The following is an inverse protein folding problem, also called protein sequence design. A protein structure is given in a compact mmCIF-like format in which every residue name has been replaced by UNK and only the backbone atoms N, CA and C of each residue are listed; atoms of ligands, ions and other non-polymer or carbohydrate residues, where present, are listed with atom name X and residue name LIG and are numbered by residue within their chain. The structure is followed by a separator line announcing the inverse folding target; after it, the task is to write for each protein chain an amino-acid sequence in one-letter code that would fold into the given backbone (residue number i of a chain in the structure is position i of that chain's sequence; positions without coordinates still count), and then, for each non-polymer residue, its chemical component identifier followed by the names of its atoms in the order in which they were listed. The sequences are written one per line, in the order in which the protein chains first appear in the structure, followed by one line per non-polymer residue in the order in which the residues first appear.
data_IF_658676535750
#
_entry.id   IF_658676535750
#
_cell.length_a   1.000
_cell.length_b   1.000
_cell.length_c   1.000
_cell.angle_alpha   90.00
_cell.angle_beta   90.00
_cell.angle_gamma   90.00
#
_symmetry.space_group_name_H-M   'P 1'
#
loop_
_entity.id
_entity.type
_entity.pdbx_description
1 polymer ?
#
# COMPACT_ATOMS: atom_id res chain seq x y z
N UNK A 1 -7.84 -6.95 -4.28
CA UNK A 1 -7.30 -8.14 -3.92
C UNK A 1 -6.45 -7.05 -2.90
N UNK A 2 -5.96 -6.81 -2.07
CA UNK A 2 -5.26 -6.09 -1.27
C UNK A 2 -4.69 -7.18 -0.16
N UNK A 3 -3.01 -7.55 -0.18
CA UNK A 3 -2.21 -8.54 0.84
C UNK A 3 -1.48 -7.56 1.27
N UNK A 4 -1.27 -7.50 2.57
CA UNK A 4 0.42 -6.64 3.17
C UNK A 4 1.16 -7.62 4.33
N UNK A 5 2.19 -7.54 4.55
CA UNK A 5 3.15 -7.97 5.67
C UNK A 5 2.57 -7.48 7.29
N UNK A 6 2.67 -7.96 8.52
CA UNK A 6 2.10 -7.76 9.75
C UNK A 6 3.05 -6.63 10.18
N UNK A 7 3.83 -6.03 9.41
CA UNK A 7 4.43 -4.26 9.85
C UNK A 7 3.60 -3.76 9.20
N UNK A 8 2.36 -3.84 8.64
CA UNK A 8 1.58 -2.76 8.40
C UNK A 8 0.41 -3.24 9.23
N UNK A 9 0.40 -4.36 9.48
CA UNK A 9 -1.46 -4.59 10.68
C UNK A 9 -0.53 -4.27 12.14
N UNK A 10 0.36 -4.01 12.42
CA UNK A 10 1.50 -3.49 13.79
C UNK A 10 1.09 -2.23 13.74
N UNK A 11 1.23 -1.28 12.35
CA UNK A 11 1.13 0.03 12.49
C UNK A 11 0.57 0.82 13.88
N UNK A 12 1.29 1.32 14.42
CA UNK A 12 0.81 2.90 14.87
C UNK A 12 0.36 1.80 16.25
N UNK A 13 0.71 0.47 16.85
CA UNK A 13 0.82 0.21 18.20
C UNK A 13 1.17 0.82 19.27
N UNK A 14 2.70 1.11 19.13
CA UNK A 14 3.75 1.47 19.69
C UNK A 14 3.69 3.11 20.01
N UNK A 15 2.63 3.43 19.11
CA UNK A 15 1.97 4.97 19.29
C UNK A 15 0.79 5.04 20.43
N UNK A 16 0.36 3.78 20.28
CA UNK A 16 -0.87 3.74 21.31
C UNK A 16 -2.37 3.61 20.44
N UNK A 17 -2.24 4.38 19.02
CA UNK A 17 -3.14 4.36 18.10
C UNK A 17 -2.96 3.52 17.03
N UNK A 18 -3.66 2.26 17.24
CA UNK A 18 -3.41 1.01 15.91
C UNK A 18 -4.11 1.50 14.53
N UNK A 19 -3.41 1.42 13.82
CA UNK A 19 -3.78 1.61 12.40
C UNK A 19 -5.35 0.17 11.82
N UNK A 20 -5.86 0.74 11.48
CA UNK A 20 -7.40 -0.12 10.97
C UNK A 20 -7.06 -0.45 9.90
N UNK A 21 -6.51 -1.48 8.76
CA UNK A 21 -6.21 -1.45 7.67
C UNK A 21 -7.22 -0.98 7.17
N UNK A 22 -8.56 -1.48 6.78
CA UNK A 22 -9.63 -1.72 6.43
C UNK A 22 -9.90 -0.13 5.99
N UNK A 23 -10.00 0.61 7.18
CA UNK A 23 -10.34 2.28 7.10
C UNK A 23 -9.71 2.85 6.56
N UNK A 24 -8.13 2.69 6.16
CA UNK A 24 -6.89 3.15 6.02
C UNK A 24 -6.79 2.79 4.35
N UNK A 25 -7.74 1.84 3.75
CA UNK A 25 -7.85 1.61 2.48
C UNK A 25 -8.05 3.34 1.72
N UNK A 26 -8.05 3.04 0.20
CA UNK A 26 -8.39 4.58 -0.23
C UNK A 26 -9.23 3.72 -1.00
N UNK A 27 -11.20 4.30 -1.24
CA UNK A 27 -11.64 3.77 -2.21
C UNK A 27 -11.47 4.26 -3.62
N UNK A 28 -11.13 3.64 -4.86
CA UNK A 28 -11.21 3.61 -6.19
C UNK A 28 -9.85 4.21 -6.72
N UNK A 29 -9.05 4.20 -7.59
CA UNK A 29 -8.09 4.58 -8.40
C UNK A 29 -7.84 3.14 -8.62
N UNK A 30 -5.78 3.27 -9.31
CA UNK A 30 -5.58 1.79 -9.63
C UNK A 30 -4.79 1.20 -8.43
N UNK A 31 -4.83 0.32 -8.95
CA UNK A 31 -3.43 -1.01 -7.81
C UNK A 31 -2.42 -0.13 -6.82
N UNK A 32 -1.96 0.62 -7.83
CA UNK A 32 -0.75 1.43 -7.37
C UNK A 32 -1.63 2.51 -6.30
N UNK A 33 -2.48 3.27 -6.64
CA UNK A 33 -2.60 4.05 -5.52
C UNK A 33 -3.33 3.58 -4.36
N UNK A 34 -4.16 2.42 -4.52
CA UNK A 34 -4.44 1.47 -2.94
C UNK A 34 -3.26 1.35 -1.90
N UNK A 35 -2.44 0.64 -3.30
CA UNK A 35 -1.34 0.03 -1.93
C UNK A 35 -0.11 1.12 -1.57
N UNK A 36 0.24 2.03 -2.35
CA UNK A 36 0.85 3.52 -2.05
C UNK A 36 0.53 3.95 -1.07
N UNK A 37 -1.29 3.99 -0.97
CA UNK A 37 -2.03 5.12 -0.02
C UNK A 37 -1.97 3.86 1.45
N UNK A 38 -2.02 2.69 1.22
CA UNK A 38 -2.48 1.98 2.38
C UNK A 38 -0.59 2.16 3.39
N UNK A 39 0.29 1.97 1.95
CA UNK A 39 1.92 2.11 2.70
C UNK A 39 1.92 2.85 3.37
N UNK A 40 1.24 4.21 3.22
CA UNK A 40 1.72 5.96 3.67
C UNK A 40 1.02 5.79 5.03
N UNK A 41 -0.17 5.29 5.21
CA UNK A 41 -1.24 5.30 6.19
C UNK A 41 -0.31 4.78 6.74
N UNK A 42 0.25 3.50 6.92
CA UNK A 42 0.92 2.35 8.04
C UNK A 42 2.50 3.39 8.53
N UNK A 43 3.05 3.87 7.19
CA UNK A 43 4.14 5.02 7.85
C UNK A 43 3.61 5.46 8.58
N UNK A 44 2.68 6.69 8.48
CA UNK A 44 1.97 7.77 9.43
C UNK A 44 1.60 7.32 10.50
N UNK A 45 0.67 6.14 10.65
CA UNK A 45 0.69 5.49 12.04
C UNK A 45 2.12 5.63 13.23
N UNK A 46 3.06 4.53 11.99
CA UNK A 46 4.29 5.02 12.55
C UNK A 46 4.69 6.30 13.07
N UNK A 47 4.28 7.50 12.91
CA UNK A 47 4.72 8.33 12.51
C UNK A 47 6.22 8.90 12.01
N UNK A 48 6.53 8.16 10.61
CA UNK A 48 7.22 8.48 9.87
C UNK A 48 8.23 6.97 10.28
N UNK A 49 7.89 6.66 11.30
CA UNK A 49 9.20 5.83 11.58
C UNK A 49 8.50 4.49 12.03
N UNK A 50 8.68 3.29 10.73
CA UNK A 50 8.31 2.30 10.59
C UNK A 50 9.13 1.25 11.88
N UNK A 51 8.18 0.51 12.60
CA UNK A 51 8.99 -0.36 13.75
C UNK A 51 8.90 -1.51 12.64
N UNK A 52 9.00 -1.93 11.76
CA UNK A 52 9.51 -3.38 10.85
C UNK A 52 9.45 -3.04 9.51
N UNK A 53 9.24 -4.12 8.92
CA UNK A 53 9.04 -4.36 7.19
C UNK A 53 8.03 -4.13 6.82
N UNK A 54 7.82 -3.24 6.15
CA UNK A 54 6.37 -2.85 5.49
C UNK A 54 5.84 -3.23 3.79
N UNK A 55 5.52 -3.96 3.42
CA UNK A 55 4.99 -4.17 2.22
C UNK A 55 3.50 -4.27 1.73
N UNK A 56 3.29 -3.78 0.76
CA UNK A 56 1.32 -3.36 0.45
C UNK A 56 1.84 -4.16 -1.04
N UNK A 57 1.09 -5.22 -1.15
CA UNK A 57 0.44 -6.19 -2.43
C UNK A 57 -1.38 -5.26 -2.93
N UNK A 58 -1.02 -4.89 -4.10
CA UNK A 58 -2.51 -4.82 -4.63
C UNK A 58 -2.73 -5.37 -5.71
N UNK A 59 -4.10 -6.17 -5.92
CA UNK A 59 -4.66 -6.15 -7.30
C UNK A 59 -5.48 -5.92 -7.76
N UNK A 60 -5.54 -5.27 -9.07
CA UNK A 60 -6.85 -4.88 -9.73
C UNK A 60 -7.65 -5.82 -11.13
N UNK A 61 -8.37 -6.22 -10.82
CA UNK A 61 -8.58 -6.88 -12.60
C UNK A 61 -9.76 -5.89 -13.25
N UNK A 62 -9.20 -5.05 -14.02
CA UNK A 62 -10.41 -4.70 -14.67
C UNK A 62 -11.15 -4.92 -15.73
N UNK A 63 -12.35 -4.58 -16.51
CA UNK A 63 -12.90 -4.72 -17.59
C UNK A 63 -11.82 -3.93 -18.75
N UNK A 64 -11.45 -4.56 -19.67
CA UNK A 64 -10.56 -4.29 -21.17
C UNK A 64 -11.94 -3.66 -21.75
N UNK A 65 -11.21 -1.92 -21.64
CA UNK A 65 -12.25 -1.19 -22.11
C UNK A 65 -11.62 -0.63 -23.81
N UNK A 66 -10.75 -1.33 -24.22
CA UNK A 66 -9.95 -1.89 -25.63
C UNK A 66 -8.93 -2.86 -25.67
N UNK A 67 -9.20 -4.13 -26.72
CA UNK A 67 -8.13 -5.01 -26.66
C UNK A 67 -6.52 -3.89 -27.27
N UNK A 68 -5.98 -3.44 -26.45
CA UNK A 68 -4.99 -3.14 -26.35
C UNK A 68 -3.66 -4.00 -26.14
N UNK A 69 -2.89 -4.56 -26.88
CA UNK A 69 -1.98 -5.81 -26.83
C UNK A 69 -1.06 -5.49 -25.80
N UNK A 70 -0.61 -4.04 -25.46
CA UNK A 70 0.59 -3.62 -25.18
C UNK A 70 0.84 -3.71 -23.41
N UNK A 71 1.50 -4.83 -22.74
CA UNK A 71 1.98 -4.98 -21.89
C UNK A 71 3.03 -3.98 -20.98
N UNK A 72 2.98 -3.28 -20.22
CA UNK A 72 3.60 -2.46 -19.29
C UNK A 72 4.34 -3.29 -17.92
N UNK A 73 5.07 -3.06 -17.43
CA UNK A 73 6.27 -2.88 -16.56
C UNK A 73 6.60 -2.11 -15.52
N UNK A 74 6.26 -1.50 -14.60
CA UNK A 74 6.82 -0.30 -14.10
C UNK A 74 7.88 -1.14 -12.26
N UNK A 75 9.15 -0.74 -12.03
CA UNK A 75 9.81 -0.60 -11.28
C UNK A 75 10.32 0.64 -10.42
N UNK A 76 10.14 1.20 -9.47
CA UNK A 76 10.90 2.42 -8.63
C UNK A 76 11.51 1.76 -7.57
N UNK A 77 12.94 1.51 -7.61
CA UNK A 77 13.92 1.51 -6.27
C UNK A 77 14.73 3.22 -5.99
N UNK A 78 13.89 3.33 -5.05
CA UNK A 78 14.71 4.83 -4.78
C UNK A 78 15.67 4.42 -3.31
N UNK A 79 16.91 4.68 -3.55
CA UNK A 79 17.44 4.88 -2.53
C UNK A 79 17.93 6.06 -1.18
N UNK A 80 17.78 6.19 -0.22
CA UNK A 80 18.71 7.53 0.64
C UNK A 80 19.77 7.68 0.48
N UNK A 81 20.03 8.74 0.51
CA UNK A 81 21.80 9.36 0.81
C UNK A 81 21.88 8.98 1.91
#
# INVERSE_FOLDING_TARGET
MVVFTDGVSNAGRRAGCPLEPLEALTMGGSASDIAEGLLAAAIDADQGRPGDDMAVVALAINAAEDVQPIRTMRVTWPIPE
#
